data_IF_519334981064
#
_entry.id   IF_519334981064
#
_cell.length_a   1.000
_cell.length_b   1.000
_cell.length_c   1.000
_cell.angle_alpha   90.00
_cell.angle_beta   90.00
_cell.angle_gamma   90.00
#
_symmetry.space_group_name_H-M   'P 1'
#
loop_
_entity.id
_entity.type
_entity.pdbx_description
1 polymer ?
#
# COMPACT_ATOMS: atom_id res chain seq x y z
N UNK A 1 -35.89 1.56 7.58
CA UNK A 1 -34.99 0.07 8.12
C UNK A 1 -33.97 -0.08 7.12
N UNK A 2 -34.43 0.04 6.15
CA UNK A 2 -32.86 -0.37 4.81
C UNK A 2 -32.20 0.54 4.79
N UNK A 3 -32.17 1.74 5.13
CA UNK A 3 -31.58 2.51 4.94
C UNK A 3 -30.28 2.77 5.56
N UNK A 4 -30.76 2.48 7.03
CA UNK A 4 -29.15 2.23 7.75
C UNK A 4 -28.31 1.20 7.92
N UNK A 5 -28.69 0.09 6.94
CA UNK A 5 -27.42 -0.49 6.95
C UNK A 5 -26.97 -0.71 5.09
N UNK A 6 -26.96 0.77 4.18
CA UNK A 6 -26.49 0.91 3.52
C UNK A 6 -25.40 1.93 3.63
N UNK A 7 -25.68 2.46 4.82
CA UNK A 7 -24.68 4.00 5.19
C UNK A 7 -23.40 3.60 5.68
N UNK A 8 -23.74 2.08 6.46
CA UNK A 8 -22.97 1.41 7.49
C UNK A 8 -22.01 0.80 6.30
N UNK A 9 -22.42 -0.45 5.46
CA UNK A 9 -21.87 -0.82 4.37
C UNK A 9 -20.50 0.34 3.83
N UNK A 10 -21.21 1.71 3.04
CA UNK A 10 -20.40 2.36 2.59
C UNK A 10 -19.35 3.49 3.13
N UNK A 11 -19.51 3.29 4.68
CA UNK A 11 -18.78 4.21 5.81
C UNK A 11 -17.52 2.78 5.54
N UNK A 12 -17.85 1.45 6.12
CA UNK A 12 -17.02 0.84 6.60
C UNK A 12 -15.72 0.55 4.94
N UNK A 13 -16.58 0.77 3.98
CA UNK A 13 -16.09 0.27 2.47
C UNK A 13 -14.97 1.62 2.35
N UNK A 14 -15.65 2.49 2.28
CA UNK A 14 -14.54 4.02 2.17
C UNK A 14 -13.34 3.99 3.37
N UNK A 15 -13.91 3.80 4.61
CA UNK A 15 -12.72 3.52 5.66
C UNK A 15 -11.76 2.54 5.14
N UNK A 16 -11.86 1.18 5.40
CA UNK A 16 -11.18 0.30 4.50
C UNK A 16 -10.44 0.91 3.00
N UNK A 17 -10.81 1.19 1.86
CA UNK A 17 -9.61 2.11 0.58
C UNK A 17 -9.24 3.11 1.80
N UNK A 18 -9.35 4.24 2.33
CA UNK A 18 -8.60 5.36 2.94
C UNK A 18 -7.29 4.33 3.78
N UNK A 19 -7.36 3.09 4.63
CA UNK A 19 -6.57 2.47 4.88
C UNK A 19 -5.73 2.13 3.89
N UNK A 20 -6.14 1.50 2.72
CA UNK A 20 -5.28 1.04 1.63
C UNK A 20 -4.50 2.02 0.88
N UNK A 21 -4.59 3.51 1.48
CA UNK A 21 -4.51 4.56 0.31
C UNK A 21 -3.25 4.98 1.19
N UNK A 22 -2.65 6.15 0.69
CA UNK A 22 -1.11 6.75 1.17
C UNK A 22 -1.41 8.53 0.45
N UNK A 23 -1.47 9.00 1.80
CA UNK A 23 -1.15 10.45 1.00
C UNK A 23 -0.25 10.92 0.65
N UNK A 24 0.51 11.58 -0.52
CA UNK A 24 1.71 12.03 -0.97
C UNK A 24 1.18 13.82 -0.86
N UNK A 25 2.23 14.25 -1.08
CA UNK A 25 2.22 16.07 -1.36
C UNK A 25 3.51 16.05 -2.57
N UNK A 26 3.24 17.15 -3.77
CA UNK A 26 3.56 16.96 -4.89
C UNK A 26 3.42 18.38 -5.02
N UNK A 27 4.85 19.57 -5.42
CA UNK A 27 4.70 20.55 -6.12
C UNK A 27 4.60 20.71 -7.78
N UNK A 28 3.48 21.35 -8.01
CA UNK A 28 3.66 21.59 -9.49
C UNK A 28 4.16 22.91 -9.49
N UNK A 29 4.25 22.98 -11.07
CA UNK A 29 4.17 24.47 -11.86
C UNK A 29 3.40 25.01 -11.80
N UNK A 30 2.91 26.36 -11.74
CA UNK A 30 1.78 27.23 -12.03
C UNK A 30 1.47 27.20 -12.93
N UNK A 31 1.91 26.82 -14.02
CA UNK A 31 1.36 27.25 -15.42
C UNK A 31 0.70 25.21 -15.66
N UNK A 32 1.52 24.34 -15.61
CA UNK A 32 0.71 23.03 -15.42
C UNK A 32 -0.35 23.24 -14.29
N UNK A 33 -0.34 23.52 -13.45
CA UNK A 33 -1.81 23.79 -12.57
C UNK A 33 -2.97 24.47 -13.11
N UNK A 34 -2.38 25.48 -14.03
CA UNK A 34 -3.40 26.90 -14.45
C UNK A 34 -4.63 25.43 -15.98
N UNK A 35 -3.48 24.74 -16.87
CA UNK A 35 -3.68 23.55 -17.61
C UNK A 35 -4.50 22.79 -17.07
N UNK A 36 -4.78 22.20 -15.37
CA UNK A 36 -5.33 21.48 -15.04
C UNK A 36 -6.67 22.11 -14.49
N UNK A 37 -6.22 23.23 -14.03
CA UNK A 37 -7.90 23.63 -13.98
C UNK A 37 -8.57 24.35 -15.09
N UNK A 38 -7.79 24.93 -16.16
CA UNK A 38 -8.57 25.06 -17.65
C UNK A 38 -9.72 23.60 -17.82
N UNK A 39 -9.34 22.39 -17.71
CA UNK A 39 -9.41 21.25 -18.35
C UNK A 39 -10.67 20.67 -16.89
N UNK A 40 -10.79 21.28 -15.81
CA UNK A 40 -11.83 20.83 -14.84
C UNK A 40 -12.64 21.62 -15.58
N UNK A 41 -12.61 23.50 -15.45
CA UNK A 41 -13.28 24.08 -16.07
C UNK A 41 -14.16 23.63 -17.63
N UNK A 42 -13.46 23.31 -18.04
CA UNK A 42 -14.20 22.79 -19.47
C UNK A 42 -14.99 21.63 -19.76
N UNK A 43 -14.78 20.96 -18.46
CA UNK A 43 -15.72 19.60 -17.97
C UNK A 43 -14.69 18.38 -18.17
N UNK A 44 -13.45 18.69 -18.98
CA UNK A 44 -13.00 16.89 -18.96
C UNK A 44 -12.66 16.23 -17.91
N UNK A 45 -12.74 17.08 -16.72
CA UNK A 45 -12.60 16.00 -15.43
C UNK A 45 -13.26 16.98 -14.57
N UNK A 46 -13.58 16.21 -13.14
CA UNK A 46 -14.44 16.26 -12.17
C UNK A 46 -13.49 17.47 -11.53
N UNK A 47 -11.83 17.49 -11.25
CA UNK A 47 -11.67 18.22 -10.29
C UNK A 47 -10.09 18.06 -10.35
N UNK A 48 -9.56 18.76 -9.51
CA UNK A 48 -7.58 18.65 -9.84
C UNK A 48 -7.77 16.98 -9.59
N UNK A 49 -7.73 16.48 -8.66
CA UNK A 49 -7.66 14.76 -7.70
C UNK A 49 -7.84 14.02 -9.10
N UNK A 50 -8.98 14.53 -9.69
CA UNK A 50 -9.80 13.34 -10.45
C UNK A 50 -8.45 13.50 -11.65
N UNK A 51 -8.17 14.13 -12.40
CA UNK A 51 -7.08 14.76 -13.33
C UNK A 51 -5.28 14.21 -12.68
N UNK A 52 -5.22 14.30 -11.60
CA UNK A 52 -4.12 14.09 -11.53
C UNK A 52 -4.49 12.12 -11.28
N UNK A 53 -5.58 11.71 -10.80
CA UNK A 53 -5.37 10.00 -10.94
C UNK A 53 -5.60 9.79 -11.96
N UNK A 54 -6.09 10.14 -13.23
CA UNK A 54 -6.24 9.41 -14.59
C UNK A 54 -4.65 9.63 -15.10
N UNK A 55 -3.96 10.72 -14.81
CA UNK A 55 -2.71 10.61 -15.42
C UNK A 55 -1.77 9.80 -14.79
N UNK A 56 -1.86 9.38 -13.46
CA UNK A 56 -0.68 8.51 -12.68
C UNK A 56 -1.69 7.25 -13.71
N UNK A 57 -2.62 6.76 -13.53
CA UNK A 57 -2.68 5.55 -14.54
C UNK A 57 -2.53 5.01 -15.91
N UNK A 58 -2.72 6.55 -16.63
CA UNK A 58 -2.17 6.36 -17.62
C UNK A 58 -0.61 6.64 -18.28
N UNK A 59 -0.53 7.26 -17.24
CA UNK A 59 1.36 6.60 -16.93
C UNK A 59 1.87 5.05 -16.81
N UNK A 60 1.45 4.99 -15.55
CA UNK A 60 1.32 3.30 -15.33
C UNK A 60 1.10 2.58 -16.41
N UNK A 61 0.34 2.33 -16.85
CA UNK A 61 -0.49 1.71 -17.99
C UNK A 61 0.61 1.95 -18.86
N UNK A 62 1.14 2.76 -19.45
CA UNK A 62 2.13 2.74 -20.43
C UNK A 62 3.49 2.38 -20.27
N UNK A 63 3.97 1.65 -19.03
CA UNK A 63 5.04 0.86 -18.04
C UNK A 63 4.78 -0.31 -17.42
N UNK A 64 3.13 -0.86 -17.85
CA UNK A 64 3.55 -1.66 -17.33
C UNK A 64 3.91 -3.17 -17.85
N UNK A 65 4.35 -3.37 -19.25
CA UNK A 65 5.19 -4.73 -19.33
C UNK A 65 6.61 -4.57 -18.43
N UNK A 66 7.29 -3.35 -18.10
CA UNK A 66 8.51 -3.05 -17.30
C UNK A 66 8.08 -3.26 -15.68
N UNK A 67 7.13 -2.43 -15.29
CA UNK A 67 6.83 -3.73 -13.56
C UNK A 67 6.25 -4.95 -13.30
N UNK A 68 5.64 -6.05 -14.63
CA UNK A 68 5.74 -6.93 -14.88
C UNK A 68 6.99 -7.87 -14.86
N UNK A 69 7.68 -7.75 -15.83
CA UNK A 69 9.12 -8.05 -15.69
C UNK A 69 9.81 -8.07 -14.16
N UNK A 70 10.07 -6.58 -13.94
CA UNK A 70 10.21 -6.11 -12.12
C UNK A 70 9.89 -6.99 -11.29
N UNK A 71 8.54 -7.16 -11.64
CA UNK A 71 7.79 -8.11 -10.41
C UNK A 71 8.08 -9.70 -10.41
N UNK A 72 8.00 -9.99 -11.78
CA UNK A 72 8.71 -11.38 -11.78
C UNK A 72 10.26 -11.58 -11.56
N UNK A 73 11.01 -10.89 -11.71
CA UNK A 73 12.59 -11.15 -11.61
C UNK A 73 12.52 -10.60 -10.09
N UNK A 74 12.31 -9.42 -9.48
CA UNK A 74 12.27 -9.42 -7.92
C UNK A 74 11.67 -10.89 -6.61
N UNK A 75 10.58 -11.56 -7.59
CA UNK A 75 9.48 -12.35 -6.76
C UNK A 75 9.03 -11.29 -6.01
N UNK A 76 8.27 -10.25 -6.31
CA UNK A 76 7.43 -9.26 -5.69
C UNK A 76 5.99 -10.03 -5.58
N UNK A 77 5.97 -9.62 -5.07
CA UNK A 77 3.74 -10.44 -4.23
C UNK A 77 3.55 -8.94 -4.83
N UNK A 78 2.40 -8.71 -5.55
CA UNK A 78 1.65 -7.80 -6.38
C UNK A 78 0.30 -7.95 -5.28
N UNK A 79 0.10 -6.90 -4.95
CA UNK A 79 -1.48 -6.43 -3.70
C UNK A 79 -1.08 -6.14 -2.55
N UNK A 80 -1.85 -6.55 -1.74
CA UNK A 80 -2.24 -6.54 -0.79
C UNK A 80 -1.53 -8.09 0.45
N UNK A 81 -0.44 -7.50 1.60
CA UNK A 81 -0.17 -8.82 1.71
C UNK A 81 -0.35 -8.85 3.78
N UNK A 82 -0.98 -9.59 4.38
CA UNK A 82 -1.27 -9.25 6.03
C UNK A 82 -0.82 -9.97 6.58
N UNK A 83 0.21 -10.10 7.34
CA UNK A 83 0.38 -11.24 8.35
C UNK A 83 0.21 -11.14 10.17
N UNK A 84 -0.53 -12.16 10.60
CA UNK A 84 -1.09 -12.69 12.15
C UNK A 84 0.00 -12.63 12.63
N UNK A 85 -0.53 -12.48 14.01
CA UNK A 85 0.31 -13.49 14.99
C UNK A 85 0.27 -14.53 15.20
N UNK A 86 -0.83 -15.57 14.54
CA UNK A 86 -0.94 -16.45 14.51
C UNK A 86 -0.01 -17.73 13.63
N UNK A 87 -0.05 -16.86 12.15
CA UNK A 87 1.02 -17.38 10.72
C UNK A 87 2.42 -17.18 11.38
N UNK A 88 2.50 -16.20 12.21
CA UNK A 88 3.93 -15.70 12.52
C UNK A 88 4.51 -17.28 13.84
N UNK A 89 3.54 -17.41 15.22
CA UNK A 89 3.91 -18.39 15.74
C UNK A 89 4.22 -19.35 14.62
N UNK A 90 3.43 -19.75 13.94
CA UNK A 90 3.30 -21.18 13.19
C UNK A 90 4.99 -21.22 12.56
N UNK A 91 5.04 -20.22 11.94
CA UNK A 91 6.23 -19.83 10.88
C UNK A 91 7.47 -20.13 12.21
N UNK A 92 7.62 -19.69 13.25
CA UNK A 92 8.37 -20.16 14.65
C UNK A 92 8.59 -20.87 15.05
N UNK A 93 7.17 -22.06 15.17
CA UNK A 93 7.00 -23.52 15.59
C UNK A 93 7.95 -24.62 14.91
N UNK A 94 7.68 -24.06 13.34
CA UNK A 94 8.25 -24.70 12.35
C UNK A 94 9.55 -24.56 12.17
N UNK A 95 10.48 -23.80 13.06
CA UNK A 95 11.63 -23.54 12.79
C UNK A 95 12.07 -22.38 11.58
N UNK A 96 11.29 -22.04 10.68
CA UNK A 96 11.19 -20.96 9.80
C UNK A 96 11.20 -19.67 9.95
N UNK A 97 11.67 -18.96 8.65
CA UNK A 97 11.55 -17.55 8.30
C UNK A 97 11.40 -17.12 7.31
N UNK A 98 10.53 -15.96 7.24
CA UNK A 98 10.22 -15.36 5.89
C UNK A 98 10.57 -14.22 5.36
N UNK A 99 10.70 -14.12 3.91
CA UNK A 99 11.02 -12.97 3.40
C UNK A 99 9.65 -12.00 2.95
N UNK A 100 9.85 -10.75 3.31
CA UNK A 100 8.64 -10.21 2.88
C UNK A 100 8.64 -9.62 2.02
N UNK A 101 8.37 -9.50 0.73
CA UNK A 101 8.79 -9.26 -0.63
C UNK A 101 7.20 -8.59 -1.36
N UNK A 102 6.93 -7.46 -1.47
CA UNK A 102 5.73 -6.95 -1.76
C UNK A 102 5.70 -5.46 -2.67
N UNK A 103 5.22 -5.73 -3.61
CA UNK A 103 4.82 -4.57 -4.25
C UNK A 103 3.20 -3.80 -4.18
N UNK A 104 2.74 -3.22 -3.15
CA UNK A 104 1.95 -2.43 -2.46
C UNK A 104 1.55 -2.61 -0.88
N UNK A 105 1.04 -3.14 -0.40
CA UNK A 105 0.90 -3.02 0.69
C UNK A 105 1.19 -4.13 1.59
N UNK A 106 2.00 -4.09 2.60
CA UNK A 106 2.40 -5.61 3.83
C UNK A 106 1.41 -4.88 4.93
N UNK A 107 1.29 -5.49 5.89
CA UNK A 107 0.43 -5.05 7.03
C UNK A 107 1.11 -6.43 7.79
N UNK A 108 1.69 -5.87 9.40
CA UNK A 108 2.06 -6.78 10.34
C UNK A 108 0.97 -6.47 11.52
N UNK A 109 0.45 -7.57 11.95
CA UNK A 109 -0.82 -7.13 13.23
C UNK A 109 -0.51 -6.84 14.21
N UNK A 110 -1.00 -5.81 14.77
CA UNK A 110 -0.45 -5.07 15.99
C UNK A 110 -0.07 -5.37 17.02
N UNK A 111 -0.85 -6.88 17.42
CA UNK A 111 -0.85 -8.05 18.61
C UNK A 111 0.46 -8.86 18.22
N UNK A 112 1.63 -8.25 17.33
CA UNK A 112 2.92 -9.10 17.19
C UNK A 112 3.91 -8.29 17.93
N UNK A 113 4.81 -8.94 18.68
CA UNK A 113 5.80 -8.28 19.37
C UNK A 113 6.90 -8.31 18.87
N UNK A 114 7.88 -7.25 18.74
CA UNK A 114 9.28 -7.14 18.11
C UNK A 114 10.42 -8.69 18.37
N UNK A 115 9.44 -9.00 19.20
CA UNK A 115 10.04 -10.36 19.73
C UNK A 115 10.26 -11.39 18.22
N UNK A 116 8.47 -11.55 18.55
CA UNK A 116 8.11 -12.48 17.92
C UNK A 116 8.76 -12.06 15.64
N UNK A 117 8.45 -11.06 15.81
CA UNK A 117 8.71 -10.67 14.43
C UNK A 117 10.23 -10.62 14.20
N UNK A 118 11.16 -10.79 14.99
CA UNK A 118 12.84 -10.58 15.01
C UNK A 118 12.87 -12.37 14.29
N UNK A 119 12.21 -13.20 15.33
CA UNK A 119 12.45 -14.64 15.14
C UNK A 119 11.70 -14.86 13.76
N UNK A 120 11.16 -14.57 13.08
CA UNK A 120 10.25 -14.83 12.10
C UNK A 120 10.38 -14.38 10.58
N UNK A 121 11.28 -12.95 10.74
CA UNK A 121 10.67 -12.32 9.49
C UNK A 121 12.51 -12.16 9.28
N UNK A 122 12.74 -12.53 8.34
CA UNK A 122 14.66 -12.49 7.95
C UNK A 122 14.68 -11.17 7.19
N UNK A 123 14.08 -10.44 6.16
CA UNK A 123 13.75 -9.56 5.58
C UNK A 123 12.47 -9.18 5.30
N UNK A 124 12.58 -7.93 4.96
CA UNK A 124 11.38 -6.78 4.80
C UNK A 124 11.84 -6.09 3.69
N UNK A 125 10.99 -6.23 2.01
CA UNK A 125 10.99 -5.70 0.85
C UNK A 125 9.85 -4.99 0.20
N UNK A 126 9.76 -3.85 0.53
CA UNK A 126 8.26 -3.24 0.40
C UNK A 126 8.12 -2.18 -0.53
N UNK A 127 7.81 -2.43 -1.28
CA UNK A 127 7.57 -1.16 -2.53
C UNK A 127 6.03 -0.73 -2.42
N UNK A 128 5.65 0.15 -2.05
CA UNK A 128 4.34 1.13 -1.06
C UNK A 128 4.14 1.54 0.08
N UNK A 129 3.58 0.68 1.04
CA UNK A 129 3.33 0.94 2.46
C UNK A 129 3.52 -0.42 3.10
N UNK A 130 4.45 -0.49 3.79
CA UNK A 130 4.79 -1.17 5.27
C UNK A 130 4.01 -0.84 6.41
N UNK A 131 3.11 -1.29 6.51
CA UNK A 131 2.35 -0.61 8.27
C UNK A 131 2.66 -1.96 9.40
N UNK A 132 3.38 -1.90 10.49
CA UNK A 132 3.75 -2.42 11.65
C UNK A 132 3.45 -1.73 12.47
N UNK A 133 3.41 -1.81 13.76
CA UNK A 133 3.65 -1.14 15.25
C UNK A 133 4.84 -0.50 15.20
N UNK A 134 5.18 0.48 16.23
CA UNK A 134 6.76 1.56 16.04
C UNK A 134 7.53 0.70 16.46
N UNK A 135 7.13 -0.43 17.57
CA UNK A 135 7.89 -1.24 18.00
C UNK A 135 8.71 -2.31 16.94
N UNK A 136 8.00 -2.80 16.34
CA UNK A 136 8.26 -3.70 15.39
C UNK A 136 8.90 -3.17 14.33
N UNK A 137 8.88 -2.47 13.63
CA UNK A 137 9.23 -1.34 12.92
C UNK A 137 11.13 -0.95 13.13
N UNK A 138 10.87 -0.63 14.29
CA UNK A 138 12.06 -0.14 14.76
C UNK A 138 12.89 -1.81 15.14
N UNK A 139 12.71 -2.52 15.42
CA UNK A 139 12.86 -4.30 15.75
C UNK A 139 13.78 -4.29 14.42
N UNK A 140 12.51 -4.67 13.37
CA UNK A 140 13.37 -4.75 11.80
C UNK A 140 13.90 -4.27 11.17
N UNK A 141 14.37 -2.83 11.61
CA UNK A 141 14.92 -1.28 10.74
C UNK A 141 16.25 -2.04 10.18
N UNK A 142 17.35 -2.96 10.59
CA UNK A 142 18.16 -3.42 9.87
C UNK A 142 18.16 -4.54 8.84
N UNK A 143 16.72 -4.72 8.68
CA UNK A 143 16.15 -5.98 7.70
C UNK A 143 15.53 -5.51 6.83
N UNK A 144 15.08 -3.71 6.77
CA UNK A 144 14.06 -3.34 5.93
C UNK A 144 15.45 -3.01 4.85
N UNK A 145 15.02 -2.98 3.70
CA UNK A 145 15.41 -3.21 2.11
C UNK A 145 15.36 -1.81 1.61
#
# INVERSE_FOLDING_TARGET
>A
MVAGWSAEVDKASAMAEIEKSEKITINLGLVDLGQIDLLVQEGFYANRTDFIRSAIRTQLATRAAAVEQSVARRTLVLGSAHFTRSQLEEVRRAGQTLQIRVLGLATIAADVSPKLALQTIASVEVLGAFRASAAVKAALASRII
#
